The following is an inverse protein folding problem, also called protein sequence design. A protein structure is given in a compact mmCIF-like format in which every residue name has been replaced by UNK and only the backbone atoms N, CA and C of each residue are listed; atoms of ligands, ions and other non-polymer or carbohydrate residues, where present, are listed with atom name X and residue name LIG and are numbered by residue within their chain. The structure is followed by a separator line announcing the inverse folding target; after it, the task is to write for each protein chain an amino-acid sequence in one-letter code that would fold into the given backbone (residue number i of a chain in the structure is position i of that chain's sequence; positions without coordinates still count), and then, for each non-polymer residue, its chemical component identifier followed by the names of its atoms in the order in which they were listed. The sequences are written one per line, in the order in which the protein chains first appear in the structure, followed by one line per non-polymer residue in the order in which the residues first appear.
data_IF_316307754879
#
_entry.id   IF_316307754879
#
_cell.length_a   1.000
_cell.length_b   1.000
_cell.length_c   1.000
_cell.angle_alpha   90.00
_cell.angle_beta   90.00
_cell.angle_gamma   90.00
#
_symmetry.space_group_name_H-M   'P 1'
#
loop_
_entity.id
_entity.type
_entity.pdbx_description
1 polymer ?
#
# COMPACT_ATOMS: atom_id res chain seq x y z
N UNK A 1 -8.86 -11.80 14.87
CA UNK A 1 -8.11 -11.75 15.95
C UNK A 1 -7.49 -10.37 16.19
N UNK A 2 -6.29 -9.47 15.47
CA UNK A 2 -5.96 -8.47 16.22
C UNK A 2 -7.04 -6.90 16.51
N UNK A 3 -7.99 -6.90 16.01
CA UNK A 3 -8.84 -5.98 16.48
C UNK A 3 -9.26 -6.54 17.46
N UNK A 4 -10.21 -7.37 18.13
CA UNK A 4 -10.83 -7.82 19.49
C UNK A 4 -9.70 -7.55 20.33
N UNK A 5 -8.07 -8.31 20.54
CA UNK A 5 -7.25 -7.83 21.32
C UNK A 5 -7.04 -6.25 21.75
N UNK A 6 -7.00 -5.98 20.66
CA UNK A 6 -7.15 -4.31 21.19
C UNK A 6 -8.12 -3.60 21.92
N UNK A 7 -9.00 -3.64 21.14
CA UNK A 7 -10.22 -3.52 21.55
C UNK A 7 -10.71 -3.93 22.78
N UNK A 8 -9.87 -4.82 23.26
CA UNK A 8 -9.85 -5.90 24.66
C UNK A 8 -9.38 -5.20 26.07
N UNK A 9 -7.79 -4.81 25.06
CA UNK A 9 -7.04 -3.81 25.82
C UNK A 9 -7.62 -2.22 26.57
N UNK A 10 -8.44 -1.90 25.38
CA UNK A 10 -8.21 -0.41 25.38
C UNK A 10 -10.08 -0.10 25.71
N UNK A 11 -11.44 -0.93 25.32
CA UNK A 11 -12.35 -0.64 25.38
C UNK A 11 -12.96 -1.51 25.50
N UNK A 12 -12.57 -2.65 26.63
CA UNK A 12 -12.65 -3.62 27.74
C UNK A 12 -14.43 -3.51 27.89
N UNK A 13 -14.64 -2.32 28.95
CA UNK A 13 -15.88 -2.54 29.66
C UNK A 13 -17.55 -2.17 28.57
N UNK A 14 -16.93 -1.98 27.18
CA UNK A 14 -17.97 -1.81 25.82
C UNK A 14 -18.04 -3.41 25.67
N UNK A 15 -17.16 -4.32 25.66
CA UNK A 15 -17.15 -5.55 25.01
C UNK A 15 -17.66 -6.39 25.92
N UNK A 16 -17.98 -6.24 27.03
CA UNK A 16 -18.52 -6.88 28.09
C UNK A 16 -19.89 -7.21 28.20
N UNK A 17 -20.61 -8.36 28.68
CA UNK A 17 -21.48 -8.71 28.31
C UNK A 17 -22.55 -7.56 29.36
N UNK A 18 -21.92 -7.01 30.39
CA UNK A 18 -22.60 -6.37 31.33
C UNK A 18 -23.10 -4.55 30.34
N UNK A 19 -22.36 -4.37 29.53
CA UNK A 19 -22.79 -3.28 29.02
C UNK A 19 -24.01 -3.37 28.27
N UNK A 20 -23.95 -4.47 27.19
CA UNK A 20 -25.49 -5.10 27.08
C UNK A 20 -26.66 -5.61 28.01
N UNK A 21 -26.28 -6.07 28.43
CA UNK A 21 -27.72 -6.04 29.94
C UNK A 21 -28.01 -4.74 30.33
N UNK A 22 -26.94 -4.17 30.64
CA UNK A 22 -27.26 -2.83 31.10
C UNK A 22 -28.01 -2.12 29.95
N UNK A 23 -27.94 -2.21 28.79
CA UNK A 23 -29.05 -1.75 27.55
C UNK A 23 -29.75 -2.19 27.84
N UNK A 24 -29.92 -3.86 27.80
CA UNK A 24 -31.57 -4.41 27.49
C UNK A 24 -32.21 -3.99 29.22
N UNK A 25 -31.85 -3.61 30.10
CA UNK A 25 -32.68 -3.21 31.24
C UNK A 25 -32.91 -2.09 30.89
N UNK A 26 -32.32 -1.11 30.48
CA UNK A 26 -32.88 0.37 30.35
C UNK A 26 -34.02 0.32 28.68
N UNK A 27 -34.03 -0.49 28.27
CA UNK A 27 -34.96 -0.89 27.08
C UNK A 27 -36.20 -1.05 27.88
N UNK A 28 -36.11 -2.38 28.65
CA UNK A 28 -37.09 -2.68 29.98
C UNK A 28 -37.81 -1.87 30.39
N UNK A 29 -37.21 -0.87 30.72
CA UNK A 29 -37.35 0.35 32.19
C UNK A 29 -38.35 1.49 31.02
N UNK A 30 -38.37 1.15 29.41
CA UNK A 30 -39.52 1.77 28.78
C UNK A 30 -40.27 1.51 28.07
N UNK A 31 -40.36 0.09 28.26
CA UNK A 31 -41.61 -1.04 27.73
C UNK A 31 -42.45 -1.02 29.03
N UNK A 32 -41.58 -1.45 30.12
CA UNK A 32 -42.53 -1.01 31.68
C UNK A 32 -43.12 0.47 31.81
N UNK A 33 -42.75 1.27 30.96
CA UNK A 33 -43.08 2.72 31.31
C UNK A 33 -42.65 3.37 32.40
N UNK A 34 -41.35 3.21 33.06
CA UNK A 34 -40.69 3.74 34.01
C UNK A 34 -39.81 4.93 34.01
N UNK A 35 -38.99 4.57 32.53
CA UNK A 35 -38.79 5.74 31.93
C UNK A 35 -38.88 6.13 30.73
N UNK A 36 -38.55 7.09 30.32
CA UNK A 36 -39.18 8.03 28.95
C UNK A 36 -37.96 7.82 28.06
N UNK A 37 -37.89 7.18 26.99
CA UNK A 37 -37.54 7.07 26.00
C UNK A 37 -36.21 7.96 25.84
N UNK A 38 -36.82 9.42 25.95
CA UNK A 38 -35.63 10.57 25.35
C UNK A 38 -34.45 10.35 26.70
N UNK A 39 -34.87 10.16 28.03
CA UNK A 39 -33.76 10.17 29.22
C UNK A 39 -33.05 9.13 28.76
N UNK A 40 -33.43 7.77 28.49
CA UNK A 40 -32.77 6.40 28.28
C UNK A 40 -31.58 6.68 27.28
N UNK A 41 -32.04 7.37 25.75
CA UNK A 41 -30.87 8.03 24.82
C UNK A 41 -29.86 8.83 25.41
N UNK A 42 -30.26 9.97 26.26
CA UNK A 42 -29.49 10.31 26.69
C UNK A 42 -28.56 10.04 27.37
N UNK A 43 -28.98 8.93 28.15
CA UNK A 43 -27.96 8.28 29.42
C UNK A 43 -26.86 7.34 28.71
N UNK A 44 -27.54 6.30 27.39
CA UNK A 44 -26.96 5.52 26.67
C UNK A 44 -25.63 6.35 26.13
N UNK A 45 -26.10 7.60 25.46
CA UNK A 45 -25.05 8.67 25.12
C UNK A 45 -24.25 8.81 25.82
N UNK A 46 -24.39 9.28 27.32
CA UNK A 46 -23.07 9.69 27.66
C UNK A 46 -22.13 8.99 27.92
N UNK A 47 -22.62 7.79 28.48
CA UNK A 47 -21.72 6.93 28.74
C UNK A 47 -21.25 5.81 27.55
N UNK A 48 -21.62 6.09 26.50
CA UNK A 48 -21.02 5.93 25.48
C UNK A 48 -19.63 6.48 24.89
N UNK A 49 -20.01 8.55 25.46
CA UNK A 49 -19.03 9.12 25.27
C UNK A 49 -17.49 8.95 26.16
N UNK A 50 -18.26 9.02 27.74
CA UNK A 50 -17.36 8.76 28.29
C UNK A 50 -16.14 7.18 28.10
N UNK A 51 -17.12 6.32 27.58
CA UNK A 51 -16.01 5.43 27.12
C UNK A 51 -15.26 5.53 25.96
N UNK A 52 -15.79 6.30 24.63
CA UNK A 52 -14.97 6.54 23.85
C UNK A 52 -14.31 8.02 24.07
N UNK A 53 -14.40 8.34 25.00
CA UNK A 53 -12.85 9.88 25.59
C UNK A 53 -11.97 8.80 26.08
N UNK A 54 -12.33 7.82 26.65
CA UNK A 54 -10.87 6.55 27.31
C UNK A 54 -10.20 6.07 26.23
N UNK A 55 -11.28 5.81 25.31
CA UNK A 55 -10.63 5.44 23.48
C UNK A 55 -9.52 5.93 23.25
N UNK A 56 -9.97 7.64 22.61
CA UNK A 56 -9.75 8.49 22.53
C UNK A 56 -7.78 9.13 22.84
N UNK A 57 -8.00 8.88 24.33
CA UNK A 57 -6.68 9.48 25.34
C UNK A 57 -5.88 8.08 24.90
N UNK A 58 -5.99 7.21 24.96
CA UNK A 58 -5.22 5.97 24.85
C UNK A 58 -4.73 5.82 22.69
N UNK A 59 -5.20 7.10 22.28
CA UNK A 59 -4.83 6.81 20.69
C UNK A 59 -3.54 6.46 20.61
N UNK A 60 -2.69 7.23 21.08
CA UNK A 60 -1.01 6.89 21.09
C UNK A 60 -0.58 5.44 21.37
N UNK A 61 -1.06 5.31 22.31
CA UNK A 61 -1.09 3.45 22.55
C UNK A 61 -1.36 2.41 21.56
N UNK A 62 -2.24 2.76 20.85
CA UNK A 62 -3.01 2.15 19.60
C UNK A 62 -2.13 2.35 18.28
N UNK A 63 -1.44 3.81 18.28
CA UNK A 63 -0.65 3.94 16.81
C UNK A 63 0.22 3.56 16.81
N UNK A 64 0.71 3.03 18.31
CA UNK A 64 2.12 2.52 18.47
C UNK A 64 1.98 1.08 18.03
N UNK A 65 1.35 -0.03 18.82
CA UNK A 65 1.36 -0.89 18.75
C UNK A 65 0.51 -1.17 17.24
N UNK A 66 -0.32 -0.55 16.57
CA UNK A 66 -0.90 -0.76 15.10
C UNK A 66 0.07 -0.72 14.38
N UNK A 67 1.40 0.04 14.50
CA UNK A 67 2.71 0.35 14.00
C UNK A 67 3.47 -1.20 13.91
N UNK A 68 3.85 -1.16 15.17
CA UNK A 68 4.55 -2.40 15.79
C UNK A 68 3.77 -3.67 15.38
N UNK A 69 2.75 -3.81 15.01
CA UNK A 69 2.25 -5.19 14.43
C UNK A 69 2.33 -5.31 13.26
N UNK A 70 2.15 -3.84 12.50
CA UNK A 70 2.80 -3.95 11.10
C UNK A 70 4.49 -4.37 10.82
N UNK A 71 4.82 -4.13 11.74
CA UNK A 71 6.47 -4.38 11.75
C UNK A 71 6.66 -5.63 12.10
N UNK A 72 6.41 -6.29 12.95
CA UNK A 72 5.67 -7.97 13.16
C UNK A 72 5.02 -8.78 12.37
N UNK A 73 4.47 -8.11 11.46
CA UNK A 73 3.81 -8.56 10.61
C UNK A 73 4.76 -9.08 8.83
N UNK A 74 5.50 -8.04 8.88
CA UNK A 74 6.50 -7.53 8.07
C UNK A 74 7.99 -8.68 8.24
N UNK A 75 8.55 -9.15 9.35
CA UNK A 75 9.68 -9.34 9.62
C UNK A 75 9.47 -11.11 9.21
N UNK A 76 8.49 -11.56 9.49
CA UNK A 76 8.41 -13.40 9.40
C UNK A 76 8.63 -14.09 8.35
N UNK A 77 7.94 -13.65 7.58
CA UNK A 77 8.23 -14.41 6.11
C UNK A 77 8.13 -13.19 4.46
N UNK A 78 7.89 -12.22 4.97
CA UNK A 78 7.94 -10.94 3.95
C UNK A 78 9.16 -10.35 3.76
N UNK A 79 10.14 -10.26 4.37
CA UNK A 79 11.34 -9.09 4.18
C UNK A 79 11.65 -9.53 2.67
N UNK A 80 11.82 -10.67 2.47
CA UNK A 80 12.55 -10.69 0.96
C UNK A 80 11.54 -10.43 -0.40
N UNK A 81 10.35 -10.72 0.14
CA UNK A 81 9.42 -10.40 -1.10
C UNK A 81 9.56 -8.85 -0.75
N UNK A 82 9.13 -7.74 0.10
CA UNK A 82 9.39 -6.45 0.41
C UNK A 82 10.45 -5.78 -0.64
N UNK A 83 12.31 -6.50 -0.47
CA UNK A 83 13.58 -6.40 -1.18
C UNK A 83 13.24 -6.43 -2.84
N UNK A 84 12.58 -7.32 -3.10
CA UNK A 84 12.34 -8.42 -4.62
C UNK A 84 11.82 -6.98 -5.53
N UNK A 85 10.31 -5.87 -4.67
CA UNK A 85 9.66 -5.06 -5.44
C UNK A 85 10.25 -3.86 -5.05
N UNK A 86 11.07 -3.59 -4.25
CA UNK A 86 11.57 -2.39 -4.34
C UNK A 86 12.58 -2.22 -5.27
N UNK A 87 12.59 -0.54 -5.87
CA UNK A 87 13.57 -0.17 -6.66
C UNK A 87 15.06 -0.83 -5.93
N UNK A 88 15.86 0.07 -6.82
CA UNK A 88 17.58 0.00 -5.85
C UNK A 88 17.64 1.54 -6.13
N UNK A 89 16.95 2.20 -7.27
CA UNK A 89 17.48 3.77 -7.56
C UNK A 89 16.47 4.49 -6.77
N UNK A 90 16.39 5.87 -6.55
CA UNK A 90 15.73 6.41 -5.80
C UNK A 90 14.33 6.92 -6.75
N UNK A 91 13.38 7.24 -6.45
CA UNK A 91 11.99 8.07 -7.43
C UNK A 91 12.66 9.32 -7.99
N UNK A 92 12.11 9.23 -9.30
CA UNK A 92 12.73 10.04 -10.76
C UNK A 92 12.23 11.31 -10.26
N UNK A 93 10.81 11.75 -9.31
CA UNK A 93 10.70 12.70 -8.83
C UNK A 93 11.14 13.40 -7.77
N UNK A 94 11.51 12.99 -6.95
CA UNK A 94 11.57 13.29 -5.52
C UNK A 94 12.82 13.40 -5.05
N UNK A 95 13.86 12.29 -5.53
CA UNK A 95 14.76 11.81 -5.55
C UNK A 95 15.32 11.72 -4.29
N UNK A 96 14.71 11.31 -3.47
CA UNK A 96 14.35 11.06 -1.74
C UNK A 96 14.22 9.41 -1.46
N UNK A 97 13.42 9.25 -1.47
CA UNK A 97 13.12 8.08 -1.71
C UNK A 97 13.08 7.02 -2.47
N UNK A 98 12.89 5.65 -1.96
CA UNK A 98 12.68 4.29 -3.05
C UNK A 98 11.38 4.34 -3.66
N UNK A 99 11.49 3.58 -5.04
CA UNK A 99 9.95 3.02 -5.02
C UNK A 99 9.22 1.71 -4.57
N UNK A 100 8.25 1.39 -4.61
CA UNK A 100 7.82 -0.07 -4.37
C UNK A 100 6.74 -0.32 -5.41
N UNK A 101 7.07 -1.73 -6.25
CA UNK A 101 6.19 -2.56 -7.05
C UNK A 101 5.25 -2.82 -5.95
N UNK A 102 3.50 -2.34 -6.40
CA UNK A 102 2.73 -2.87 -6.06
C UNK A 102 1.65 -3.57 -7.22
N UNK A 103 1.34 -4.87 -6.60
CA UNK A 103 0.61 -5.75 -7.24
C UNK A 103 -0.56 -6.43 -6.76
N UNK A 104 -1.76 -5.40 -6.93
CA UNK A 104 -3.18 -5.82 -6.45
C UNK A 104 -3.47 -6.92 -7.05
N UNK A 105 -4.79 -7.78 -6.37
CA UNK A 105 -5.33 -8.56 -7.12
C UNK A 105 -6.55 -7.89 -7.92
N UNK A 106 -6.42 -8.40 -9.43
CA UNK A 106 -7.71 -8.14 -10.18
C UNK A 106 -7.51 -6.52 -10.15
N UNK A 107 -6.43 -5.81 -10.14
CA UNK A 107 -6.21 -4.52 -10.12
C UNK A 107 -4.43 -3.93 -11.20
N UNK A 108 -4.62 -2.86 -11.97
CA UNK A 108 -3.58 -2.50 -12.34
C UNK A 108 -2.25 -2.64 -11.82
N UNK A 109 -1.16 -2.63 -11.70
CA UNK A 109 -0.07 -2.85 -11.31
C UNK A 109 0.82 -1.66 -11.05
N UNK A 110 1.43 -1.25 -10.21
CA UNK A 110 2.24 -0.05 -10.22
C UNK A 110 3.38 0.22 -9.52
N UNK A 111 3.52 1.43 -9.28
CA UNK A 111 5.01 1.73 -8.63
C UNK A 111 4.29 3.14 -7.63
N UNK A 112 5.03 3.12 -6.29
CA UNK A 112 3.99 3.71 -5.69
C UNK A 112 5.87 4.75 -4.84
N UNK A 113 5.98 5.88 -4.37
CA UNK A 113 7.09 6.29 -3.81
C UNK A 113 7.04 6.14 -2.23
N UNK A 114 7.97 5.97 -1.46
CA UNK A 114 7.64 5.61 -0.47
C UNK A 114 7.66 7.26 0.50
N UNK A 115 8.49 8.39 0.02
CA UNK A 115 7.77 9.56 0.27
C UNK A 115 6.79 9.85 0.32
N UNK A 116 6.17 10.21 1.74
CA UNK A 116 4.81 10.51 1.86
C UNK A 116 4.32 12.18 1.03
N UNK A 117 5.13 12.86 0.74
CA UNK A 117 5.28 14.61 0.76
C UNK A 117 6.41 14.25 -0.64
N UNK A 118 5.96 13.51 -2.10
CA UNK A 118 6.17 13.29 -2.94
C UNK A 118 4.59 13.63 -3.81
N UNK A 119 4.93 14.91 -4.60
CA UNK A 119 3.79 15.22 -5.44
C UNK A 119 3.40 14.49 -6.29
N UNK A 120 4.51 13.66 -7.20
CA UNK A 120 4.05 12.82 -7.94
C UNK A 120 4.50 11.37 -7.14
N UNK A 121 3.37 11.14 -6.56
CA UNK A 121 4.15 9.53 -5.96
C UNK A 121 3.63 8.01 -6.73
N UNK A 122 3.14 8.41 -7.82
CA UNK A 122 2.89 7.25 -8.66
C UNK A 122 3.09 6.91 -9.96
N UNK A 123 3.90 5.31 -10.56
CA UNK A 123 4.66 5.42 -11.94
C UNK A 123 3.44 3.99 -12.34
N UNK A 124 3.46 4.26 -13.43
CA UNK A 124 2.54 3.35 -14.47
C UNK A 124 3.60 1.99 -14.58
N UNK A 125 3.16 0.76 -14.83
CA UNK A 125 3.41 -0.28 -15.36
C UNK A 125 2.83 -1.21 -16.54
N UNK A 126 3.36 -2.07 -16.80
CA UNK A 126 2.82 -2.86 -17.66
C UNK A 126 1.81 -3.87 -16.68
N UNK A 127 0.16 -3.66 -17.39
CA UNK A 127 -0.88 -4.38 -16.47
C UNK A 127 -0.63 -5.94 -16.90
N UNK A 128 -0.50 -6.46 -18.30
CA UNK A 128 -0.10 -8.01 -18.23
C UNK A 128 1.22 -8.38 -18.28
N UNK A 129 1.57 -9.56 -17.72
CA UNK A 129 3.22 -10.06 -17.85
C UNK A 129 3.46 -9.91 -16.50
N UNK A 130 4.73 -10.77 -16.14
CA UNK A 130 5.38 -10.80 -14.75
C UNK A 130 6.29 -9.96 -14.84
N UNK A 131 6.29 -8.73 -13.93
CA UNK A 131 7.23 -7.78 -13.94
C UNK A 131 9.00 -8.27 -13.11
N UNK A 132 9.74 -8.06 -13.32
CA UNK A 132 10.95 -7.80 -12.80
C UNK A 132 11.53 -7.27 -12.31
N UNK A 133 12.06 -6.34 -11.19
CA UNK A 133 13.03 -5.22 -11.10
C UNK A 133 14.43 -5.47 -11.17
N UNK A 134 15.19 -5.49 -12.27
CA UNK A 134 16.84 -5.18 -12.61
C UNK A 134 17.35 -4.30 -11.45
N UNK A 135 17.62 -4.62 -10.34
CA UNK A 135 18.39 -3.92 -9.26
C UNK A 135 19.48 -3.36 -9.94
N UNK A 136 20.42 -4.25 -10.76
CA UNK A 136 21.84 -4.07 -11.00
C UNK A 136 21.76 -3.37 -12.34
N UNK A 137 21.06 -2.72 -12.63
CA UNK A 137 20.32 -2.09 -13.85
C UNK A 137 19.59 -0.86 -13.84
N UNK A 138 20.47 -0.10 -14.70
CA UNK A 138 19.53 1.01 -14.63
C UNK A 138 19.67 1.94 -16.17
N UNK A 139 18.49 2.61 -16.55
CA UNK A 139 18.50 3.47 -17.77
C UNK A 139 19.59 4.31 -17.64
N UNK A 140 20.45 4.42 -18.99
CA UNK A 140 21.28 5.34 -18.88
C UNK A 140 21.02 6.76 -19.30
N UNK A 141 19.76 6.64 -20.12
CA UNK A 141 18.97 8.04 -20.54
C UNK A 141 18.35 8.84 -19.06
N UNK A 142 17.82 7.76 -18.31
CA UNK A 142 17.36 9.16 -17.02
C UNK A 142 17.77 8.16 -15.62
N UNK A 143 18.34 7.40 -15.09
CA UNK A 143 19.51 7.02 -14.20
C UNK A 143 17.72 5.62 -13.17
N UNK A 144 16.78 5.77 -14.13
CA UNK A 144 15.77 4.90 -12.93
C UNK A 144 15.99 2.72 -13.33
N UNK A 145 15.78 2.41 -12.37
CA UNK A 145 15.85 1.02 -12.78
C UNK A 145 14.99 0.53 -14.29
N UNK A 146 15.74 -0.47 -14.63
CA UNK A 146 15.07 -1.25 -16.06
C UNK A 146 14.35 -2.41 -15.38
N UNK A 147 13.22 -2.51 -15.48
CA UNK A 147 12.22 -3.74 -15.60
C UNK A 147 12.37 -4.26 -16.67
N UNK A 148 12.34 -6.07 -16.50
CA UNK A 148 12.53 -7.26 -17.08
C UNK A 148 11.00 -7.47 -17.21
N UNK A 149 9.99 -7.58 -18.10
CA UNK A 149 8.63 -8.45 -18.38
C UNK A 149 8.39 -9.49 -19.03
N UNK A 150 8.04 -10.58 -18.84
CA UNK A 150 7.76 -11.84 -19.25
C UNK A 150 6.62 -11.92 -19.50
N UNK A 151 5.78 -12.17 -20.70
CA UNK A 151 4.43 -12.67 -20.79
C UNK A 151 3.89 -13.27 -21.76
N UNK A 152 2.97 -14.15 -21.94
CA UNK A 152 2.69 -15.65 -22.81
C UNK A 152 1.55 -14.89 -23.72
N UNK A 153 1.91 -14.94 -24.72
CA UNK A 153 0.81 -14.54 -26.07
C UNK A 153 0.47 -15.66 -26.91
N UNK A 154 -0.63 -16.49 -26.98
CA UNK A 154 -0.53 -17.63 -28.21
C UNK A 154 0.04 -18.64 -27.98
N UNK A 155 0.49 -19.43 -26.69
CA UNK A 155 1.31 -20.11 -26.30
C UNK A 155 2.88 -19.79 -26.81
N UNK A 156 3.06 -18.89 -27.02
CA UNK A 156 4.59 -18.14 -27.52
C UNK A 156 4.90 -17.60 -25.77
N UNK A 157 6.03 -17.56 -25.46
CA UNK A 157 6.92 -16.81 -24.17
C UNK A 157 7.62 -15.36 -24.69
N UNK A 158 7.25 -14.08 -24.48
CA UNK A 158 7.84 -12.59 -25.12
C UNK A 158 8.54 -12.38 -23.92
N UNK A 159 9.69 -11.66 -24.08
CA UNK A 159 10.55 -10.81 -23.26
C UNK A 159 10.78 -9.09 -23.58
N UNK A 160 10.71 -8.39 -22.85
CA UNK A 160 10.89 -7.42 -23.14
C UNK A 160 11.65 -6.60 -21.55
N UNK A 161 12.03 -5.27 -22.14
CA UNK A 161 13.03 -4.50 -21.38
C UNK A 161 12.04 -3.31 -21.38
N UNK A 162 12.04 -2.77 -20.04
CA UNK A 162 11.34 -1.04 -20.34
C UNK A 162 11.59 -0.58 -18.74
N UNK A 163 11.97 0.93 -19.57
CA UNK A 163 12.34 1.77 -17.83
C UNK A 163 10.99 2.46 -17.73
N UNK A 164 10.19 2.19 -16.56
CA UNK A 164 8.75 2.43 -16.22
C UNK A 164 8.73 4.24 -16.71
N UNK A 165 9.79 4.99 -15.79
CA UNK A 165 9.52 6.19 -15.87
C UNK A 165 9.82 6.76 -17.58
N UNK A 166 10.56 6.36 -18.59
CA UNK A 166 10.72 6.76 -19.68
C UNK A 166 9.56 6.47 -20.08
N UNK A 167 8.86 5.25 -19.82
CA UNK A 167 7.37 5.40 -20.74
C UNK A 167 5.99 6.21 -20.45
N UNK A 168 6.00 6.26 -18.65
CA UNK A 168 5.56 7.00 -18.06
C UNK A 168 5.33 8.90 -18.51
N UNK A 169 6.58 8.74 -19.14
CA UNK A 169 7.05 10.07 -20.02
C UNK A 169 6.49 10.03 -21.39
N UNK A 170 6.74 8.93 -22.18
CA UNK A 170 6.07 8.45 -23.67
C UNK A 170 4.51 8.81 -23.76
N UNK A 171 3.97 8.46 -22.46
CA UNK A 171 2.29 8.53 -22.25
C UNK A 171 1.99 9.48 -22.40
N UNK A 172 2.24 10.48 -21.06
CA UNK A 172 2.15 12.00 -21.09
C UNK A 172 2.54 12.73 -22.68
N UNK A 173 3.34 12.10 -23.20
CA UNK A 173 3.89 13.16 -24.48
C UNK A 173 3.30 12.63 -25.39
N UNK A 174 2.66 11.45 -25.34
CA UNK A 174 1.70 10.33 -26.88
C UNK A 174 2.96 9.86 -27.86
N UNK A 175 3.86 9.35 -27.39
CA UNK A 175 4.94 9.53 -28.56
C UNK A 175 5.23 7.25 -28.16
N UNK A 176 4.71 7.11 -29.17
CA UNK A 176 4.75 5.79 -28.87
C UNK A 176 6.47 5.18 -28.88
N UNK A 177 6.05 3.71 -27.83
CA UNK A 177 7.60 3.02 -27.81
C UNK A 177 8.70 3.74 -27.40
N UNK A 178 8.35 5.12 -26.78
CA UNK A 178 9.03 5.98 -25.85
C UNK A 178 9.37 4.76 -24.68
N UNK A 179 10.40 4.45 -23.59
CA UNK A 179 10.64 3.52 -22.84
C UNK A 179 10.82 2.11 -22.43
N UNK A 180 10.35 1.74 -23.61
CA UNK A 180 10.92 0.35 -24.22
C UNK A 180 12.60 0.15 -24.43
N UNK A 181 13.16 -0.02 -23.37
CA UNK A 181 14.69 0.04 -23.71
C UNK A 181 15.45 -0.95 -24.99
N UNK A 182 14.30 -2.09 -24.62
CA UNK A 182 14.82 -3.53 -26.13
C UNK A 182 14.83 -2.76 -27.65
N UNK A 183 14.09 -1.07 -27.60
CA UNK A 183 14.02 -0.42 -28.76
C UNK A 183 14.39 1.00 -28.76
N UNK A 184 14.81 1.34 -27.87
CA UNK A 184 16.23 2.30 -28.04
C UNK A 184 16.88 3.02 -28.83
N UNK A 185 17.20 4.02 -29.10
CA UNK A 185 17.50 4.52 -30.35
C UNK A 185 19.14 4.42 -29.80
N UNK A 186 19.69 4.93 -28.89
CA UNK A 186 20.73 5.41 -28.12
C UNK A 186 21.53 4.41 -27.56
N UNK A 187 20.86 3.54 -26.87
CA UNK A 187 21.29 2.56 -25.90
C UNK A 187 20.52 1.11 -26.03
N UNK A 188 21.14 0.06 -25.96
CA UNK A 188 20.63 -1.68 -25.86
C UNK A 188 20.91 -2.18 -24.77
N UNK A 189 20.11 -3.40 -24.08
CA UNK A 189 19.84 -4.19 -23.47
C UNK A 189 20.75 -5.45 -24.02
N UNK A 190 22.22 -5.65 -23.28
CA UNK A 190 22.83 -6.84 -23.07
C UNK A 190 22.86 -7.32 -22.04
N UNK A 191 22.91 -8.67 -21.47
CA UNK A 191 23.05 -9.74 -20.47
C UNK A 191 22.14 -8.74 -19.27
N UNK A 192 20.94 -8.55 -19.46
CA UNK A 192 19.92 -7.63 -18.57
C UNK A 192 20.25 -6.14 -18.40
N UNK A 193 21.78 -5.45 -18.93
CA UNK A 193 22.64 -4.27 -18.50
C UNK A 193 22.05 -3.41 -19.40
N UNK A 194 21.58 -1.74 -19.35
CA UNK A 194 21.60 -0.86 -20.40
C UNK A 194 23.28 -0.33 -20.45
N UNK A 195 23.36 -0.62 -22.33
CA UNK A 195 24.45 -0.25 -22.34
C UNK A 195 24.60 0.95 -23.59
N UNK A 196 25.99 1.65 -23.93
CA UNK A 196 25.80 2.36 -24.94
C UNK A 196 25.64 1.63 -26.20
N UNK A 197 24.96 1.63 -27.51
CA UNK A 197 25.01 1.55 -28.61
C UNK A 197 26.67 1.83 -29.06
N UNK A 198 27.41 1.45 -28.79
CA UNK A 198 28.59 1.72 -29.96
C UNK A 198 28.62 1.42 -31.11
N UNK A 199 28.60 3.20 -31.77
CA UNK A 199 28.64 2.87 -33.75
C UNK A 199 29.66 2.95 -34.02
#
# INVERSE_FOLDING_TARGET
IFLIEILEKIWLPFLKPDFTRMIENLLEDIKEGNKKKEVVIDTVKKIFLELFDKLLNNKNIISTEITQFKVKNLTSKRFDNNIKNLTSTNCPFCKKEKMKLIKPKNKPKFLICLNDNCQEKYLSVPKKGTIFILRNSTCLKCGFNIFKINYKKDNRSFSYHLCPYCWSLGFKEKVSGKGFCSNCNDFKIENNKCVSKKI
#
